data_IF_238920550628
#
_entry.id   IF_238920550628
#
_cell.length_a   1.000
_cell.length_b   1.000
_cell.length_c   1.000
_cell.angle_alpha   90.00
_cell.angle_beta   90.00
_cell.angle_gamma   90.00
#
_symmetry.space_group_name_H-M   'P 1'
#
loop_
_entity.id
_entity.type
_entity.pdbx_description
1 polymer ?
#
# COMPACT_ATOMS: atom_id res chain seq x y z
N UNK A 1 -32.33 -12.01 -23.72
CA UNK A 1 -32.15 -10.91 -24.68
C UNK A 1 -30.53 -10.36 -24.79
N UNK A 2 -29.79 -10.22 -26.12
CA UNK A 2 -28.28 -9.98 -26.52
C UNK A 2 -28.10 -8.43 -27.37
N UNK A 3 -27.47 -7.73 -26.36
CA UNK A 3 -26.77 -6.95 -27.67
C UNK A 3 -25.34 -6.53 -27.08
N UNK A 4 -24.68 -7.19 -28.09
CA UNK A 4 -23.48 -7.51 -27.99
C UNK A 4 -22.64 -6.52 -28.59
N UNK A 5 -21.71 -5.29 -27.86
CA UNK A 5 -20.88 -4.27 -29.29
C UNK A 5 -19.54 -4.58 -29.05
N UNK A 6 -18.57 -4.70 -29.42
CA UNK A 6 -16.83 -4.95 -29.52
C UNK A 6 -17.07 -3.96 -30.83
N UNK A 7 -15.24 -3.46 -29.97
CA UNK A 7 -14.60 -2.74 -31.26
C UNK A 7 -13.76 -1.46 -30.44
N UNK A 8 -12.49 -0.85 -30.39
CA UNK A 8 -11.67 -1.34 -31.41
C UNK A 8 -10.35 -0.90 -30.52
N UNK A 9 -9.32 -2.09 -30.70
CA UNK A 9 -7.76 -1.76 -29.97
C UNK A 9 -6.91 -0.62 -31.04
N UNK A 10 -6.15 0.08 -30.86
CA UNK A 10 -5.42 0.73 -31.94
C UNK A 10 -3.74 1.03 -31.18
N UNK A 11 -2.84 0.10 -32.01
CA UNK A 11 -1.97 0.07 -32.21
C UNK A 11 -0.70 1.10 -32.16
N UNK A 12 -0.47 2.09 -31.82
CA UNK A 12 0.60 2.59 -32.75
C UNK A 12 2.68 2.16 -32.67
N UNK A 13 2.74 1.64 -33.09
CA UNK A 13 4.19 1.06 -33.71
C UNK A 13 4.51 2.47 -34.05
N UNK A 14 5.94 2.58 -33.70
CA UNK A 14 6.75 3.11 -34.98
C UNK A 14 8.61 3.03 -34.57
N UNK A 15 9.34 1.97 -35.73
CA UNK A 15 10.52 1.81 -35.70
C UNK A 15 10.42 1.66 -37.49
N UNK A 16 11.99 2.07 -38.32
CA UNK A 16 13.47 1.47 -37.87
C UNK A 16 14.06 2.61 -38.21
N UNK A 17 15.72 2.42 -38.42
CA UNK A 17 16.56 2.52 -38.66
C UNK A 17 17.91 2.83 -37.67
N UNK A 18 19.13 1.68 -37.73
CA UNK A 18 20.06 1.33 -38.49
C UNK A 18 21.51 2.57 -38.61
N UNK A 19 22.29 2.37 -37.96
CA UNK A 19 23.42 1.29 -38.01
C UNK A 19 24.62 2.01 -37.63
N UNK A 20 25.57 1.11 -36.90
CA UNK A 20 26.58 1.28 -36.49
C UNK A 20 27.75 0.05 -35.75
N UNK A 21 28.04 -0.66 -35.93
CA UNK A 21 29.11 -1.64 -35.31
C UNK A 21 30.39 -1.57 -36.20
N UNK A 22 31.38 -1.70 -35.34
CA UNK A 22 32.72 -1.87 -36.23
C UNK A 22 32.84 -3.35 -35.22
N UNK A 23 33.90 -3.55 -35.83
CA UNK A 23 34.12 -5.93 -35.38
C UNK A 23 35.67 -5.49 -34.59
N UNK A 24 35.32 -7.10 -34.00
CA UNK A 24 36.84 -7.33 -33.81
C UNK A 24 37.62 -6.78 -32.95
N UNK A 25 37.94 -8.45 -31.93
CA UNK A 25 38.84 -8.43 -30.84
C UNK A 25 38.20 -9.99 -29.63
N UNK A 26 38.63 -10.39 -29.49
CA UNK A 26 38.60 -11.69 -28.20
C UNK A 26 40.10 -11.29 -27.13
N UNK A 27 40.01 -10.44 -26.52
CA UNK A 27 40.62 -10.31 -25.33
C UNK A 27 39.97 -10.90 -23.90
N UNK A 28 40.45 -11.80 -23.75
CA UNK A 28 41.00 -12.93 -22.09
C UNK A 28 41.32 -11.77 -21.87
N UNK A 29 40.40 -10.97 -20.13
CA UNK A 29 41.20 -10.64 -19.37
C UNK A 29 40.44 -11.31 -18.29
N UNK A 30 41.04 -12.02 -17.72
CA UNK A 30 40.69 -12.55 -16.05
C UNK A 30 40.70 -11.41 -15.11
N UNK A 31 39.62 -10.90 -14.23
CA UNK A 31 39.94 -10.11 -13.59
C UNK A 31 39.50 -11.15 -11.97
N UNK A 32 40.29 -11.41 -11.54
CA UNK A 32 40.30 -12.57 -10.21
C UNK A 32 39.72 -12.05 -9.09
N UNK A 33 38.79 -12.17 -8.46
CA UNK A 33 37.81 -12.15 -7.19
C UNK A 33 38.03 -11.39 -5.87
N UNK A 34 38.21 -10.43 -5.51
CA UNK A 34 37.68 -10.28 -3.99
C UNK A 34 36.70 -10.10 -3.68
N UNK A 35 35.99 -11.46 -3.28
CA UNK A 35 34.80 -11.15 -1.75
C UNK A 35 35.23 -10.13 -1.02
N UNK A 36 35.32 -8.86 -0.75
CA UNK A 36 34.68 -8.98 0.61
C UNK A 36 33.20 -8.84 1.04
N UNK A 37 33.08 -10.30 1.42
CA UNK A 37 32.40 -10.42 2.28
C UNK A 37 32.58 -9.56 3.48
N UNK A 38 32.59 -8.64 3.89
CA UNK A 38 32.02 -7.65 5.47
C UNK A 38 30.73 -8.16 5.64
N UNK A 39 30.28 -9.65 5.77
CA UNK A 39 29.09 -9.61 6.75
C UNK A 39 29.35 -9.34 8.66
N UNK A 40 29.20 -8.20 8.60
CA UNK A 40 28.97 -7.48 9.79
C UNK A 40 27.70 -8.00 9.99
N UNK A 41 27.86 -9.03 10.86
CA UNK A 41 26.79 -10.25 11.62
C UNK A 41 25.50 -8.67 12.76
N UNK A 42 24.70 -8.22 11.54
CA UNK A 42 23.69 -7.52 11.89
C UNK A 42 23.02 -8.26 13.22
N UNK A 43 23.19 -7.70 14.71
CA UNK A 43 22.59 -8.12 15.79
C UNK A 43 21.32 -8.56 15.47
N UNK A 44 20.60 -10.02 15.60
CA UNK A 44 19.48 -10.68 15.15
C UNK A 44 18.66 -9.69 15.99
N UNK A 45 17.61 -8.83 15.26
CA UNK A 45 16.18 -7.92 15.60
C UNK A 45 15.67 -9.09 16.17
N UNK A 46 15.16 -8.57 18.04
CA UNK A 46 14.24 -9.50 18.78
C UNK A 46 12.96 -9.18 17.47
N UNK A 47 12.52 -10.09 18.05
CA UNK A 47 10.72 -10.12 17.05
C UNK A 47 9.76 -8.97 18.00
N UNK A 48 9.63 -8.35 17.11
CA UNK A 48 8.40 -6.94 17.15
C UNK A 48 7.02 -8.06 17.46
N UNK A 49 6.52 -7.19 18.74
CA UNK A 49 5.27 -7.63 19.16
C UNK A 49 4.46 -6.89 18.14
N UNK A 50 3.55 -7.87 18.04
CA UNK A 50 2.38 -7.65 17.19
C UNK A 50 1.50 -6.93 17.98
N UNK A 51 0.61 -6.24 17.63
CA UNK A 51 -0.86 -5.57 17.81
C UNK A 51 -2.35 -6.12 17.25
N UNK A 52 -2.90 -6.66 17.93
CA UNK A 52 -4.32 -6.91 17.37
C UNK A 52 -5.78 -6.06 16.77
N UNK A 53 -6.07 -5.75 15.84
CA UNK A 53 -6.53 -4.61 14.98
C UNK A 53 -8.18 -4.58 15.64
N UNK A 54 -8.50 -3.28 16.56
CA UNK A 54 -10.00 -3.47 16.91
C UNK A 54 -11.07 -3.83 15.71
N UNK A 55 -11.91 -4.04 16.11
CA UNK A 55 -12.99 -3.89 15.50
C UNK A 55 -13.70 -2.31 15.58
N UNK A 56 -13.95 -1.57 14.48
CA UNK A 56 -14.37 0.03 14.58
C UNK A 56 -15.79 0.14 13.79
N UNK A 57 -16.11 -0.75 13.56
CA UNK A 57 -17.21 -0.93 12.24
C UNK A 57 -18.77 -0.32 12.75
N UNK A 58 -18.95 0.53 12.47
CA UNK A 58 -19.78 1.68 12.71
C UNK A 58 -19.86 2.08 13.80
N UNK A 59 -18.52 2.69 14.57
CA UNK A 59 -18.33 3.56 15.05
C UNK A 59 -18.43 5.14 14.73
N UNK A 60 -18.47 5.81 15.76
CA UNK A 60 -17.92 7.23 15.43
C UNK A 60 -16.67 7.72 14.78
N UNK A 61 -15.98 8.16 14.24
CA UNK A 61 -14.71 8.21 13.38
C UNK A 61 -13.52 8.76 14.53
N UNK A 62 -14.29 10.01 15.78
CA UNK A 62 -13.03 10.21 16.48
C UNK A 62 -13.28 8.90 17.39
N UNK A 63 -14.07 8.32 17.89
CA UNK A 63 -14.05 7.33 18.49
C UNK A 63 -13.70 5.52 17.79
N UNK A 64 -13.21 5.77 16.70
CA UNK A 64 -12.78 4.71 16.04
C UNK A 64 -11.12 4.69 15.89
N UNK A 65 -10.88 6.44 15.76
CA UNK A 65 -9.37 6.95 15.72
C UNK A 65 -8.69 6.40 17.82
N UNK A 66 -9.61 7.00 18.34
CA UNK A 66 -9.11 6.41 19.86
C UNK A 66 -8.79 5.23 20.15
N UNK A 67 -10.13 4.08 19.32
CA UNK A 67 -9.54 3.17 19.53
C UNK A 67 -8.88 2.16 18.98
N UNK A 68 -8.16 2.65 17.79
CA UNK A 68 -6.96 2.04 17.57
C UNK A 68 -5.64 2.72 18.09
N UNK A 69 -5.13 3.86 18.41
CA UNK A 69 -4.01 4.55 19.12
C UNK A 69 -4.30 3.89 20.75
N UNK A 70 -5.54 3.59 21.45
CA UNK A 70 -5.24 3.22 22.91
C UNK A 70 -4.73 1.33 22.22
N UNK A 71 -4.92 1.03 21.58
CA UNK A 71 -4.45 -0.37 21.09
C UNK A 71 -3.23 -0.22 20.54
N UNK A 72 -2.15 1.06 20.13
CA UNK A 72 -1.02 1.31 20.25
C UNK A 72 -1.21 1.23 18.23
N UNK A 73 -2.12 1.36 17.35
CA UNK A 73 -1.94 2.22 16.69
C UNK A 73 -2.25 3.20 16.31
N UNK A 74 -1.30 3.72 15.82
CA UNK A 74 -1.00 5.30 15.47
C UNK A 74 -1.20 5.83 14.03
N UNK A 75 -0.64 4.78 12.92
CA UNK A 75 -0.73 5.52 11.56
C UNK A 75 -1.95 4.80 11.01
N UNK A 76 -2.70 5.89 11.25
CA UNK A 76 -4.01 6.19 10.44
C UNK A 76 -4.12 6.79 8.90
N UNK A 77 -4.95 6.05 8.02
CA UNK A 77 -4.84 6.91 6.94
C UNK A 77 -6.70 6.63 6.80
N UNK A 78 -7.19 8.06 6.33
CA UNK A 78 -8.82 8.12 6.55
C UNK A 78 -9.09 8.26 5.41
N UNK A 79 -10.10 7.31 4.46
CA UNK A 79 -11.38 7.53 3.65
C UNK A 79 -12.04 8.04 3.69
N UNK A 80 -12.93 8.70 2.86
CA UNK A 80 -14.02 8.90 2.43
C UNK A 80 -14.96 7.77 1.48
N UNK A 81 -15.89 6.86 2.62
CA UNK A 81 -16.41 5.55 1.76
C UNK A 81 -17.26 6.30 1.03
N UNK A 82 -17.62 7.24 0.39
CA UNK A 82 -18.35 7.75 -0.54
C UNK A 82 -17.33 7.29 -2.00
N UNK A 83 -16.08 7.78 -2.22
CA UNK A 83 -15.81 7.92 -2.83
C UNK A 83 -15.11 9.37 -3.27
N UNK A 84 -15.57 9.99 -3.09
CA UNK A 84 -15.90 11.75 -3.21
C UNK A 84 -14.78 12.17 -3.09
N UNK A 85 -13.55 12.12 -1.86
CA UNK A 85 -12.14 12.16 -1.87
C UNK A 85 -12.78 12.96 -0.88
N UNK A 86 -13.83 13.30 -0.01
CA UNK A 86 -13.54 14.67 1.05
C UNK A 86 -12.91 14.30 2.27
N UNK A 87 -12.05 15.41 2.67
CA UNK A 87 -11.44 15.04 4.18
C UNK A 87 -12.46 14.85 5.23
N UNK A 88 -12.02 14.13 6.09
CA UNK A 88 -13.03 13.93 7.36
C UNK A 88 -12.51 15.02 8.39
N UNK A 89 -12.81 16.31 8.24
CA UNK A 89 -12.50 17.56 8.73
C UNK A 89 -13.12 17.41 10.24
N UNK A 90 -14.26 17.33 10.43
CA UNK A 90 -15.14 17.21 11.42
C UNK A 90 -15.81 15.59 12.06
N UNK A 91 -14.19 15.08 12.59
CA UNK A 91 -14.91 13.35 12.96
C UNK A 91 -16.04 12.64 13.07
N UNK A 92 -16.48 13.94 14.14
CA UNK A 92 -17.82 13.80 14.81
C UNK A 92 -19.13 13.32 13.74
N UNK A 93 -19.01 13.67 12.75
CA UNK A 93 -19.93 13.91 11.81
C UNK A 93 -19.93 12.70 10.75
N UNK A 94 -18.72 11.89 10.74
CA UNK A 94 -18.60 10.59 10.63
C UNK A 94 -18.66 9.15 10.99
N UNK A 95 -19.33 8.02 10.06
CA UNK A 95 -19.43 6.63 10.57
C UNK A 95 -18.61 5.67 9.84
N UNK A 96 -17.67 5.09 10.87
CA UNK A 96 -16.90 3.89 10.30
C UNK A 96 -17.71 2.86 9.06
N UNK A 97 -17.49 2.85 8.11
CA UNK A 97 -18.07 1.72 7.24
C UNK A 97 -17.19 0.45 6.75
N UNK A 98 -15.68 0.85 6.80
CA UNK A 98 -14.81 0.05 7.14
C UNK A 98 -13.27 -0.07 7.71
N UNK A 99 -12.83 -0.61 7.63
CA UNK A 99 -11.49 -0.68 7.48
C UNK A 99 -10.08 -2.07 7.27
N UNK A 100 -8.83 -1.12 6.98
CA UNK A 100 -7.97 -2.64 6.24
C UNK A 100 -6.72 -2.32 7.59
N UNK A 101 -6.24 -3.32 7.91
CA UNK A 101 -6.53 -4.79 7.97
C UNK A 101 -7.75 -5.08 8.34
N UNK A 102 -8.17 -5.97 8.37
CA UNK A 102 -9.82 -6.70 9.07
C UNK A 102 -9.85 -6.91 10.51
N UNK A 103 -10.41 -5.99 11.00
CA UNK A 103 -10.69 -6.48 12.54
C UNK A 103 -9.90 -8.17 13.12
N UNK A 104 -9.52 -7.99 14.03
CA UNK A 104 -8.35 -9.07 14.77
C UNK A 104 -7.07 -9.66 14.24
N UNK A 105 -6.60 -8.71 13.15
CA UNK A 105 -5.64 -9.01 12.18
C UNK A 105 -4.55 -8.68 13.36
N UNK A 106 -3.44 -8.96 13.09
CA UNK A 106 -2.45 -8.80 14.04
C UNK A 106 -1.33 -8.40 13.07
N UNK A 107 -0.99 -7.18 13.44
CA UNK A 107 0.02 -6.13 12.97
C UNK A 107 1.25 -5.73 13.48
N UNK A 108 2.31 -5.17 12.98
CA UNK A 108 3.12 -4.70 13.83
C UNK A 108 3.09 -3.22 14.03
N UNK A 109 3.47 -2.44 15.19
CA UNK A 109 2.44 -1.04 15.63
C UNK A 109 3.07 -0.07 14.72
N UNK A 110 4.09 0.23 13.33
CA UNK A 110 4.19 1.05 12.47
C UNK A 110 3.28 0.56 11.08
N UNK A 111 2.33 -0.32 11.68
CA UNK A 111 1.46 -0.46 10.20
C UNK A 111 0.32 0.37 9.74
N UNK A 112 0.18 0.60 8.54
CA UNK A 112 -1.07 1.92 8.55
C UNK A 112 -2.41 0.96 8.50
N UNK A 113 -3.14 1.58 8.87
CA UNK A 113 -4.37 1.23 9.45
C UNK A 113 -5.41 2.27 8.76
N UNK A 114 -6.15 1.57 7.48
CA UNK A 114 -7.29 2.20 6.76
C UNK A 114 -8.26 2.49 7.72
N UNK A 115 -9.20 3.62 7.45
CA UNK A 115 -10.55 3.61 8.39
C UNK A 115 -11.02 4.76 7.31
N UNK A 116 -12.52 4.09 7.27
CA UNK A 116 -12.96 3.92 5.79
C UNK A 116 -14.48 4.70 6.58
N UNK A 117 -14.90 6.02 6.28
CA UNK A 117 -16.03 6.48 7.00
C UNK A 117 -17.16 6.99 5.47
N UNK A 118 -18.51 7.05 6.24
CA UNK A 118 -19.01 8.14 5.60
C UNK A 118 -19.66 9.34 6.23
N UNK A 119 -20.16 10.47 5.94
CA UNK A 119 -20.86 11.28 6.90
C UNK A 119 -22.30 10.79 7.24
N UNK A 120 -23.16 11.27 7.78
CA UNK A 120 -23.97 10.80 8.91
C UNK A 120 -25.63 10.97 8.11
N UNK A 121 -25.31 11.92 7.07
CA UNK A 121 -26.19 12.59 6.15
C UNK A 121 -26.53 12.04 4.51
N UNK A 122 -25.56 10.89 4.35
CA UNK A 122 -24.86 10.36 3.15
C UNK A 122 -25.52 9.00 3.13
N UNK A 123 -27.05 9.17 3.63
CA UNK A 123 -27.43 7.66 3.85
C UNK A 123 -28.15 7.67 2.41
#
# INVERSE_FOLDING_TARGET
>A
MSRRTVTAVAVLAFAPVACGAPPGGPGTATVTSISESTTTSAPAAAPAKLIKVPDVSGMNHQDAQDAMQRAGLYNLREVDGTGQGRALVIDRNWRQTGQDPAPGTEVPADAVITLTAVKYDDR
#
